data_IF_509385793831
#
_entry.id   IF_509385793831
#
_cell.length_a   1.000
_cell.length_b   1.000
_cell.length_c   1.000
_cell.angle_alpha   90.00
_cell.angle_beta   90.00
_cell.angle_gamma   90.00
#
_symmetry.space_group_name_H-M   'P 1'
#
loop_
_entity.id
_entity.type
_entity.pdbx_description
1 polymer ?
#
# COMPACT_ATOMS: atom_id res chain seq x y z
N UNK A 1 5.30 -27.62 55.85
CA UNK A 1 4.36 -27.30 56.14
C UNK A 1 4.55 -25.89 55.42
N UNK A 2 3.95 -25.28 54.29
CA UNK A 2 2.37 -24.80 53.77
C UNK A 2 2.39 -23.47 54.31
N UNK A 3 1.70 -22.30 54.03
CA UNK A 3 1.37 -21.98 52.61
C UNK A 3 1.54 -20.42 52.60
N UNK A 4 1.84 -19.42 51.33
CA UNK A 4 1.25 -19.36 50.11
C UNK A 4 1.47 -18.00 49.75
N UNK A 5 1.74 -17.76 48.22
CA UNK A 5 1.69 -16.83 47.70
C UNK A 5 0.60 -16.22 46.74
N UNK A 6 -0.18 -15.35 47.02
CA UNK A 6 -0.88 -14.97 45.99
C UNK A 6 -1.99 -13.37 46.05
N UNK A 7 -0.69 -12.24 45.91
CA UNK A 7 -1.16 -11.12 44.64
C UNK A 7 -0.15 -11.32 43.59
N UNK A 8 -0.76 -10.78 42.54
CA UNK A 8 -1.98 -10.02 42.22
C UNK A 8 -1.50 -10.11 40.35
N UNK A 9 -2.05 -10.62 39.54
CA UNK A 9 -1.47 -11.05 37.72
C UNK A 9 -2.72 -9.80 37.57
N UNK A 10 -3.51 -8.75 37.85
CA UNK A 10 -4.29 -7.88 37.07
C UNK A 10 -3.67 -6.58 36.90
N UNK A 11 -3.09 -6.51 35.72
CA UNK A 11 -2.30 -5.35 35.05
C UNK A 11 -2.19 -5.24 33.60
N UNK A 12 -2.38 -6.42 32.63
CA UNK A 12 -1.87 -6.64 31.14
C UNK A 12 -3.16 -6.51 30.48
N UNK A 13 -4.50 -6.50 30.90
CA UNK A 13 -5.84 -6.79 29.84
C UNK A 13 -6.34 -5.66 29.78
N UNK A 14 -6.16 -4.78 30.31
CA UNK A 14 -7.02 -2.95 29.70
C UNK A 14 -6.27 -2.14 28.31
N UNK A 15 -4.74 -2.16 28.10
CA UNK A 15 -4.42 -2.03 26.77
C UNK A 15 -4.19 -2.50 25.27
N UNK A 16 -4.95 -3.62 25.35
CA UNK A 16 -5.86 -4.40 24.50
C UNK A 16 -6.92 -4.23 23.69
N UNK A 17 -7.68 -3.99 24.88
CA UNK A 17 -9.45 -3.20 24.48
C UNK A 17 -9.45 -2.51 23.87
N UNK A 18 -8.43 -0.88 24.41
CA UNK A 18 -8.98 0.30 23.94
C UNK A 18 -8.41 0.75 22.25
N UNK A 19 -7.25 -0.35 22.32
CA UNK A 19 -6.46 -0.33 20.94
C UNK A 19 -7.67 -1.02 19.96
N UNK A 20 -8.00 -1.50 19.94
CA UNK A 20 -8.90 -2.60 19.31
C UNK A 20 -10.03 -1.45 18.93
N UNK A 21 -11.09 -0.82 19.81
CA UNK A 21 -11.67 0.17 19.53
C UNK A 21 -11.27 1.66 18.82
N UNK A 22 -10.03 2.12 19.55
CA UNK A 22 -9.58 2.83 18.61
C UNK A 22 -9.58 2.77 17.32
N UNK A 23 -8.68 1.38 17.01
CA UNK A 23 -8.87 0.32 15.43
C UNK A 23 -10.14 0.40 14.90
N UNK A 24 -10.81 0.08 15.36
CA UNK A 24 -12.98 0.31 14.73
C UNK A 24 -13.15 1.12 14.54
N UNK A 25 -13.36 2.19 14.95
CA UNK A 25 -13.72 3.97 15.17
C UNK A 25 -12.53 4.37 13.74
N UNK A 26 -11.65 4.07 13.89
CA UNK A 26 -10.55 4.88 12.15
C UNK A 26 -10.78 4.30 11.58
N UNK A 27 -11.40 2.92 11.25
CA UNK A 27 -11.48 2.08 9.95
C UNK A 27 -12.94 2.15 9.31
N UNK A 28 -14.23 2.11 10.41
CA UNK A 28 -15.47 2.21 10.71
C UNK A 28 -16.10 3.57 10.12
N UNK A 29 -15.50 4.60 10.92
CA UNK A 29 -16.00 5.53 10.40
C UNK A 29 -16.26 6.25 9.42
N UNK A 30 -14.91 6.40 8.38
CA UNK A 30 -14.92 7.02 7.07
C UNK A 30 -15.13 6.01 6.48
N UNK A 31 -15.38 4.50 6.21
CA UNK A 31 -15.87 3.96 5.92
C UNK A 31 -17.55 3.81 5.63
N UNK A 32 -18.14 4.15 7.05
CA UNK A 32 -19.71 4.50 7.07
C UNK A 32 -19.56 5.54 6.18
N UNK A 33 -19.30 6.81 6.57
CA UNK A 33 -19.88 8.21 5.93
C UNK A 33 -19.08 8.03 4.40
N UNK A 34 -18.27 7.19 3.99
CA UNK A 34 -18.30 6.86 2.49
C UNK A 34 -19.35 6.19 1.88
N UNK A 35 -20.10 5.31 2.77
CA UNK A 35 -20.84 4.21 2.31
C UNK A 35 -22.07 5.41 2.49
N UNK A 36 -22.67 6.39 3.31
CA UNK A 36 -23.76 7.24 3.85
C UNK A 36 -24.15 8.19 2.41
N UNK A 37 -22.81 8.87 1.74
CA UNK A 37 -22.93 10.02 0.86
C UNK A 37 -23.22 9.46 -0.48
N UNK A 38 -24.03 9.14 -0.69
CA UNK A 38 -24.84 9.18 -2.19
C UNK A 38 -25.50 10.37 -2.62
N UNK A 39 -24.38 10.91 -3.92
CA UNK A 39 -24.54 11.66 -4.72
C UNK A 39 -25.14 11.63 -6.10
N UNK A 40 -26.04 11.15 -6.90
CA UNK A 40 -26.21 11.24 -8.26
C UNK A 40 -25.75 12.80 -8.91
N UNK A 41 -24.70 12.00 -9.68
CA UNK A 41 -24.38 13.37 -10.34
C UNK A 41 -24.25 12.89 -11.89
N UNK A 42 -24.79 14.21 -12.37
CA UNK A 42 -25.05 13.68 -14.38
C UNK A 42 -23.90 14.46 -14.91
N UNK A 43 -23.40 13.42 -15.55
CA UNK A 43 -22.43 13.84 -15.95
C UNK A 43 -22.72 14.85 -17.46
N UNK A 44 -22.16 15.76 -17.85
CA UNK A 44 -22.64 16.95 -19.29
C UNK A 44 -21.93 16.31 -20.10
N UNK A 45 -23.00 16.71 -21.87
CA UNK A 45 -22.00 16.36 -22.99
C UNK A 45 -20.78 15.80 -23.38
N UNK A 46 -20.02 14.73 -24.29
CA UNK A 46 -18.88 14.79 -24.14
C UNK A 46 -17.93 16.07 -25.45
N UNK A 47 -17.34 16.96 -24.85
CA UNK A 47 -16.15 17.86 -25.30
C UNK A 47 -15.22 17.03 -26.20
N UNK A 48 -14.57 17.15 -27.56
CA UNK A 48 -13.77 16.18 -27.98
C UNK A 48 -12.28 16.38 -26.88
N UNK A 49 -11.62 14.91 -26.69
CA UNK A 49 -10.58 15.04 -25.75
C UNK A 49 -9.62 15.89 -26.14
N UNK A 50 -8.90 16.66 -24.36
CA UNK A 50 -8.71 18.19 -24.53
C UNK A 50 -7.33 17.23 -23.72
N UNK A 51 -6.18 16.82 -24.41
CA UNK A 51 -5.37 16.00 -24.02
C UNK A 51 -4.09 17.48 -24.32
N UNK A 52 -3.23 17.40 -23.33
CA UNK A 52 -2.24 18.75 -23.09
C UNK A 52 -0.59 18.31 -23.55
N UNK A 53 0.14 19.42 -24.04
CA UNK A 53 1.70 18.44 -23.62
C UNK A 53 2.15 19.25 -22.65
N UNK A 54 3.43 18.11 -22.04
CA UNK A 54 3.76 18.63 -20.97
C UNK A 54 5.43 18.69 -21.37
N UNK A 55 5.54 20.77 -21.19
CA UNK A 55 6.64 21.19 -21.82
C UNK A 55 7.42 20.20 -23.32
N UNK A 56 6.33 20.20 -24.59
CA UNK A 56 6.52 19.55 -25.99
C UNK A 56 6.44 18.77 -26.25
N UNK A 57 6.69 17.62 -24.57
CA UNK A 57 6.92 16.04 -25.00
C UNK A 57 5.35 15.04 -24.44
N UNK A 58 5.30 13.98 -25.28
CA UNK A 58 3.74 13.50 -25.39
C UNK A 58 3.12 12.98 -23.90
N UNK A 59 2.03 13.52 -24.03
CA UNK A 59 1.44 13.58 -22.20
C UNK A 59 1.21 11.75 -21.87
N UNK A 60 1.26 10.79 -22.98
CA UNK A 60 1.02 9.10 -22.40
C UNK A 60 2.26 9.10 -21.77
N UNK A 61 3.83 9.27 -22.87
CA UNK A 61 5.09 8.86 -22.11
C UNK A 61 5.27 9.66 -20.66
N UNK A 62 5.09 10.77 -21.02
CA UNK A 62 5.20 11.26 -19.42
C UNK A 62 4.40 10.68 -18.05
N UNK A 63 3.64 10.40 -18.27
CA UNK A 63 2.00 10.10 -17.44
C UNK A 63 3.10 8.48 -17.32
N UNK A 64 3.30 7.29 -18.01
CA UNK A 64 4.18 6.08 -17.94
C UNK A 64 5.33 6.22 -17.18
N UNK A 65 6.24 7.16 -17.95
CA UNK A 65 7.49 7.43 -16.80
C UNK A 65 7.26 7.56 -15.62
N UNK A 66 6.25 8.77 -15.18
CA UNK A 66 6.23 9.07 -13.86
C UNK A 66 5.37 8.23 -12.90
N UNK A 67 4.69 7.10 -13.54
CA UNK A 67 3.71 6.48 -12.71
C UNK A 67 5.01 5.75 -12.41
N UNK A 68 5.45 4.77 -13.83
CA UNK A 68 6.10 3.52 -13.35
C UNK A 68 7.07 3.76 -12.19
N UNK A 69 7.77 5.32 -12.23
CA UNK A 69 8.39 5.39 -10.82
C UNK A 69 7.48 5.49 -9.50
N UNK A 70 6.95 5.91 -9.66
CA UNK A 70 6.27 6.40 -8.38
C UNK A 70 5.68 4.66 -7.81
N UNK A 71 5.01 3.76 -8.84
CA UNK A 71 4.60 2.68 -8.59
C UNK A 71 5.72 1.35 -8.62
N UNK A 72 7.37 1.80 -8.90
CA UNK A 72 8.12 1.31 -7.95
C UNK A 72 8.57 1.06 -6.51
N UNK A 73 8.64 2.51 -6.20
CA UNK A 73 9.10 3.00 -4.88
C UNK A 73 7.54 2.75 -4.26
N UNK A 74 6.04 2.58 -4.22
CA UNK A 74 5.16 2.32 -3.60
C UNK A 74 4.75 1.26 -3.46
N UNK A 75 4.85 -0.26 -4.63
CA UNK A 75 5.68 -1.35 -4.05
C UNK A 75 6.24 -1.70 -3.11
N UNK A 76 7.47 -1.00 -3.30
CA UNK A 76 8.19 -0.85 -1.72
C UNK A 76 7.72 -0.71 -0.66
N UNK A 77 7.05 0.48 -0.56
CA UNK A 77 6.64 1.27 0.92
C UNK A 77 5.61 0.28 1.27
N UNK A 78 4.79 -0.06 0.05
CA UNK A 78 3.38 -1.74 0.67
C UNK A 78 4.09 -2.31 1.33
N UNK A 79 5.34 -3.38 0.50
CA UNK A 79 5.35 -4.42 1.14
C UNK A 79 6.39 -4.69 1.87
N UNK A 80 7.58 -3.80 2.19
CA UNK A 80 8.82 -3.97 3.36
C UNK A 80 8.04 -3.88 4.84
N UNK A 81 7.31 -2.92 5.02
CA UNK A 81 6.53 -2.94 6.26
C UNK A 81 5.81 -3.71 6.51
N UNK A 82 5.36 -4.75 5.91
CA UNK A 82 4.88 -5.96 6.20
C UNK A 82 5.91 -6.89 7.18
N UNK A 83 6.87 -7.19 6.85
CA UNK A 83 8.10 -7.93 6.87
C UNK A 83 8.71 -7.10 7.91
N UNK A 84 8.71 -5.85 7.85
CA UNK A 84 9.96 -4.89 8.96
C UNK A 84 9.17 -5.13 10.85
N UNK A 85 7.50 -5.02 10.79
CA UNK A 85 6.54 -5.44 11.39
C UNK A 85 6.46 -6.74 12.08
N UNK A 86 6.68 -7.73 11.20
CA UNK A 86 7.35 -9.32 11.63
C UNK A 86 8.71 -9.46 12.29
N UNK A 87 9.36 -9.13 11.89
CA UNK A 87 11.02 -9.26 12.29
C UNK A 87 10.70 -8.57 13.79
N UNK A 88 10.32 -7.26 13.92
CA UNK A 88 10.12 -6.70 15.25
C UNK A 88 8.98 -7.41 16.24
N UNK A 89 8.11 -7.73 15.55
CA UNK A 89 7.35 -8.43 16.64
C UNK A 89 8.00 -10.11 17.10
N UNK A 90 9.29 -10.58 16.24
CA UNK A 90 9.63 -11.43 16.41
C UNK A 90 10.49 -10.97 18.02
N UNK A 91 11.35 -10.16 17.26
CA UNK A 91 12.38 -9.41 18.59
C UNK A 91 11.74 -9.16 19.74
N UNK A 92 10.95 -8.53 19.93
CA UNK A 92 10.14 -8.19 20.73
C UNK A 92 10.08 -9.75 22.04
N UNK A 93 9.45 -10.26 21.38
CA UNK A 93 9.19 -12.17 21.78
C UNK A 93 10.15 -12.55 21.78
N UNK A 94 11.58 -12.55 21.33
CA UNK A 94 12.45 -13.50 21.23
C UNK A 94 13.41 -12.83 22.26
N UNK A 95 13.41 -11.46 22.32
CA UNK A 95 13.91 -10.50 22.77
C UNK A 95 15.70 -10.76 22.38
N UNK A 96 16.11 -11.50 20.94
CA UNK A 96 16.99 -11.12 20.06
C UNK A 96 17.28 -10.02 19.91
N UNK A 97 18.37 -9.26 19.85
CA UNK A 97 18.64 -7.99 19.31
C UNK A 97 18.92 -7.70 17.85
N UNK A 98 19.26 -9.05 17.31
CA UNK A 98 19.27 -9.28 15.91
C UNK A 98 18.32 -8.62 15.22
N UNK A 99 17.03 -9.01 15.47
CA UNK A 99 15.60 -9.18 15.31
C UNK A 99 15.26 -7.17 14.96
N UNK A 100 15.53 -7.01 16.65
CA UNK A 100 15.24 -5.49 16.24
C UNK A 100 16.35 -4.53 15.81
N UNK A 101 17.70 -4.76 15.46
CA UNK A 101 18.31 -4.12 14.51
C UNK A 101 17.97 -4.06 13.27
N UNK A 102 17.73 -5.49 12.89
CA UNK A 102 16.88 -5.66 11.26
C UNK A 102 15.72 -4.70 10.82
N UNK A 103 14.81 -4.87 12.07
CA UNK A 103 13.60 -4.11 11.54
C UNK A 103 13.91 -2.95 11.63
N UNK A 104 14.62 -1.93 12.31
CA UNK A 104 15.53 -0.75 12.68
C UNK A 104 15.95 -0.51 11.39
N UNK A 105 16.76 -1.07 10.62
CA UNK A 105 16.97 -0.66 9.42
C UNK A 105 15.99 -0.77 8.13
N UNK A 106 15.29 -1.52 8.17
CA UNK A 106 14.13 -1.34 7.70
C UNK A 106 13.19 -0.49 7.43
N UNK A 107 12.76 0.03 8.44
CA UNK A 107 12.23 1.08 8.92
C UNK A 107 12.81 2.75 8.39
N UNK A 108 13.85 2.34 8.26
CA UNK A 108 14.78 3.74 7.94
C UNK A 108 14.68 3.98 6.35
N UNK A 109 15.18 2.33 5.87
CA UNK A 109 14.66 2.42 4.23
C UNK A 109 13.28 2.64 3.97
N UNK A 110 12.42 2.66 4.84
CA UNK A 110 11.12 2.56 4.44
C UNK A 110 10.76 4.06 4.80
N UNK A 111 11.41 5.34 5.44
CA UNK A 111 11.23 6.42 5.15
C UNK A 111 11.53 7.26 4.32
N UNK A 112 12.84 7.28 3.55
CA UNK A 112 13.81 7.36 2.68
C UNK A 112 12.60 7.58 1.07
N UNK A 113 11.92 5.88 1.09
CA UNK A 113 11.49 5.44 0.06
C UNK A 113 9.86 6.13 0.05
N UNK A 114 9.80 6.74 1.41
CA UNK A 114 7.87 6.90 1.79
C UNK A 114 8.25 8.51 1.06
N UNK A 115 8.97 9.15 0.97
CA UNK A 115 8.87 10.74 0.75
C UNK A 115 9.46 10.35 -0.52
N UNK A 116 10.13 9.84 -1.20
CA UNK A 116 10.37 9.90 -2.74
C UNK A 116 9.07 9.50 -3.24
N UNK A 117 8.30 8.33 -2.83
CA UNK A 117 7.22 7.65 -3.14
C UNK A 117 6.46 8.85 -3.27
N UNK A 118 6.08 9.47 -2.08
CA UNK A 118 4.94 10.87 -1.80
C UNK A 118 5.64 11.98 -2.96
N UNK A 119 6.40 12.42 -3.25
CA UNK A 119 6.73 13.38 -4.86
C UNK A 119 6.37 12.73 -5.85
N UNK A 120 6.74 11.60 -6.59
CA UNK A 120 6.63 11.13 -7.16
C UNK A 120 4.88 10.84 -7.19
N UNK A 121 4.43 10.55 -6.57
CA UNK A 121 3.13 10.44 -6.69
C UNK A 121 1.92 11.93 -6.63
N UNK A 122 2.60 12.70 -5.59
CA UNK A 122 2.40 14.38 -5.91
C UNK A 122 2.61 14.46 -7.50
N UNK A 123 3.60 14.62 -8.10
CA UNK A 123 4.17 14.62 -9.32
C UNK A 123 2.63 13.70 -10.43
N UNK A 124 2.81 12.77 -10.24
CA UNK A 124 1.82 11.38 -11.04
C UNK A 124 -0.11 12.53 -11.03
N UNK A 125 -0.30 12.80 -10.01
CA UNK A 125 -0.97 13.75 -9.63
C UNK A 125 -1.63 15.16 -10.23
N UNK A 126 -0.46 15.64 -10.21
CA UNK A 126 -0.26 16.85 -10.76
C UNK A 126 -0.27 17.06 -12.70
N UNK A 127 0.18 16.03 -12.65
CA UNK A 127 0.30 15.49 -14.09
C UNK A 127 -0.83 15.27 -14.70
N UNK A 128 -1.63 14.27 -14.06
CA UNK A 128 -2.71 13.43 -14.66
C UNK A 128 -3.72 14.99 -14.50
N UNK A 129 -3.70 15.58 -13.61
CA UNK A 129 -4.78 17.09 -13.61
C UNK A 129 -4.53 17.74 -14.91
N UNK A 130 -2.93 18.35 -15.05
CA UNK A 130 -2.64 19.24 -16.27
C UNK A 130 -2.86 18.32 -17.59
N UNK A 131 -2.54 17.28 -17.56
CA UNK A 131 -2.65 16.84 -19.16
C UNK A 131 -4.01 15.88 -19.32
N UNK A 132 -4.50 15.36 -18.38
CA UNK A 132 -5.81 15.03 -18.75
C UNK A 132 -7.00 15.57 -18.44
N UNK A 133 -7.21 16.69 -18.36
CA UNK A 133 -8.28 17.49 -17.00
C UNK A 133 -9.80 16.87 -17.29
N UNK A 134 -9.92 16.63 -18.63
CA UNK A 134 -11.39 16.28 -18.62
C UNK A 134 -11.42 14.93 -18.11
N UNK A 135 -10.48 13.99 -18.05
CA UNK A 135 -10.81 12.81 -18.00
C UNK A 135 -10.57 12.76 -16.23
N UNK A 136 -9.74 13.37 -15.49
CA UNK A 136 -10.03 13.85 -14.02
C UNK A 136 -11.20 14.43 -13.88
N UNK A 137 -11.76 15.07 -14.23
CA UNK A 137 -13.10 15.68 -13.69
C UNK A 137 -14.47 14.53 -14.04
N UNK A 138 -13.71 13.85 -14.80
CA UNK A 138 -14.68 12.42 -14.97
C UNK A 138 -14.84 11.39 -13.87
N UNK A 139 -13.26 11.40 -13.93
CA UNK A 139 -13.15 10.04 -12.16
C UNK A 139 -13.24 10.83 -10.90
N UNK A 140 -13.34 12.27 -10.73
CA UNK A 140 -14.08 13.10 -9.89
C UNK A 140 -15.01 13.10 -9.37
N UNK A 141 -15.90 13.19 -10.62
CA UNK A 141 -17.11 13.14 -10.76
C UNK A 141 -17.74 11.55 -9.93
N UNK A 142 -17.16 10.94 -9.67
CA UNK A 142 -17.36 9.55 -9.66
C UNK A 142 -16.70 8.72 -8.21
N UNK A 143 -15.38 9.38 -7.85
CA UNK A 143 -14.88 8.80 -6.90
C UNK A 143 -14.37 9.78 -5.93
N UNK A 144 -14.54 11.38 -5.78
CA UNK A 144 -14.46 12.22 -4.81
C UNK A 144 -14.49 11.99 -3.38
N UNK A 145 -15.83 11.28 -3.23
CA UNK A 145 -15.68 10.66 -1.34
C UNK A 145 -14.20 9.86 -1.41
N UNK A 146 -13.68 8.94 -1.96
CA UNK A 146 -12.90 8.27 -2.26
C UNK A 146 -11.47 8.76 -2.17
N UNK A 147 -11.69 10.10 -2.59
CA UNK A 147 -10.23 10.69 -2.80
C UNK A 147 -10.31 11.66 -1.39
N UNK A 148 -10.75 12.00 -0.83
CA UNK A 148 -11.07 12.57 0.38
C UNK A 148 -10.64 11.69 1.57
N UNK A 149 -10.78 10.16 1.54
CA UNK A 149 -10.65 9.13 2.49
C UNK A 149 -9.30 8.92 2.07
N UNK A 150 -9.02 9.26 0.90
CA UNK A 150 -7.33 8.48 0.05
C UNK A 150 -6.19 9.62 0.87
N UNK A 151 -6.84 10.91 0.66
CA UNK A 151 -6.23 11.84 1.51
C UNK A 151 -5.46 12.01 2.69
N UNK A 152 -6.86 11.42 3.51
CA UNK A 152 -6.96 11.51 4.81
C UNK A 152 -5.67 10.69 5.38
N UNK A 153 -6.23 9.09 4.90
CA UNK A 153 -5.41 8.18 5.01
C UNK A 153 -3.97 7.92 4.58
N UNK A 154 -3.28 9.02 3.27
CA UNK A 154 -2.10 8.92 3.12
C UNK A 154 -1.20 9.63 4.34
N UNK A 155 -2.28 11.07 4.82
CA UNK A 155 -1.40 11.46 5.95
C UNK A 155 -1.17 10.77 7.29
N UNK A 156 -2.53 10.14 7.02
CA UNK A 156 -1.94 9.01 8.81
C UNK A 156 -0.85 8.11 8.21
N UNK A 157 -0.77 7.67 7.16
CA UNK A 157 0.53 6.63 6.98
C UNK A 157 1.71 7.15 7.28
N UNK A 158 1.28 8.53 6.51
CA UNK A 158 2.89 9.31 6.99
C UNK A 158 2.84 9.39 8.19
N UNK A 159 2.18 10.09 8.61
CA UNK A 159 2.35 10.35 10.26
C UNK A 159 3.04 9.04 11.06
N UNK A 160 2.24 7.55 10.64
CA UNK A 160 2.38 6.83 11.38
C UNK A 160 3.62 6.52 11.24
N UNK A 161 4.26 6.25 9.79
CA UNK A 161 5.36 5.98 10.06
C UNK A 161 6.74 6.71 10.34
N UNK A 162 6.70 7.65 10.43
CA UNK A 162 7.09 8.98 11.15
C UNK A 162 7.02 8.79 12.41
N UNK A 163 6.34 8.36 12.79
CA UNK A 163 5.88 7.85 14.66
C UNK A 163 6.92 6.35 14.78
N UNK A 164 6.22 6.16 13.98
CA UNK A 164 7.33 4.33 14.09
C UNK A 164 8.52 4.43 14.11
N UNK A 165 9.06 5.04 12.81
CA UNK A 165 10.82 5.03 12.89
C UNK A 165 11.75 6.23 13.93
N UNK A 166 10.96 7.09 14.06
CA UNK A 166 11.67 8.52 15.17
C UNK A 166 11.81 7.62 16.74
N UNK A 167 10.38 6.93 16.95
CA UNK A 167 10.21 6.53 17.89
C UNK A 167 10.70 5.19 18.08
N UNK A 168 11.67 4.96 17.76
CA UNK A 168 12.31 3.48 17.76
C UNK A 168 13.06 2.99 19.25
N UNK A 169 13.89 4.38 19.26
CA UNK A 169 14.60 4.09 21.06
C UNK A 169 13.42 5.00 21.78
N UNK A 170 12.51 5.64 21.83
CA UNK A 170 11.59 6.61 23.09
C UNK A 170 10.20 5.43 23.21
N UNK A 171 10.08 4.61 22.35
CA UNK A 171 8.97 3.54 22.78
C UNK A 171 9.63 2.34 23.00
N UNK A 172 11.12 2.10 23.58
CA UNK A 172 11.51 0.93 24.25
C UNK A 172 10.83 0.62 25.57
N UNK A 173 11.24 -0.34 25.70
CA UNK A 173 10.56 -1.19 27.36
C UNK A 173 8.88 -0.87 27.71
N UNK A 174 8.57 -0.18 28.59
CA UNK A 174 6.92 0.19 28.41
C UNK A 174 6.14 0.21 27.22
N UNK A 175 6.44 1.39 26.63
CA UNK A 175 5.95 1.65 25.22
C UNK A 175 6.26 0.77 23.93
N UNK A 176 7.15 -0.79 24.09
CA UNK A 176 7.28 -1.17 22.93
C UNK A 176 5.91 -2.20 22.52
N UNK A 177 4.69 -1.78 23.48
CA UNK A 177 3.42 -2.65 22.31
C UNK A 177 2.98 -1.63 21.52
N UNK A 178 3.06 0.13 21.75
CA UNK A 178 2.33 0.85 20.79
C UNK A 178 3.59 1.34 19.96
N UNK A 179 4.69 0.56 20.13
CA UNK A 179 5.64 1.12 18.95
C UNK A 179 5.21 -0.41 17.67
N UNK A 180 4.95 -1.47 18.19
CA UNK A 180 4.77 -2.38 17.31
C UNK A 180 3.38 -2.26 16.96
N UNK A 181 2.07 -1.19 17.54
CA UNK A 181 0.84 -1.33 17.00
C UNK A 181 0.81 -0.21 16.11
N UNK A 182 1.97 0.78 15.81
CA UNK A 182 2.54 1.92 14.99
C UNK A 182 2.98 0.87 14.01
N UNK A 183 3.56 0.12 13.87
CA UNK A 183 4.03 -0.83 12.88
C UNK A 183 2.87 -1.60 12.06
N UNK A 184 1.89 -1.82 12.82
CA UNK A 184 0.51 -2.90 11.98
C UNK A 184 -0.53 -1.57 11.62
N UNK A 185 -0.93 -0.74 12.18
CA UNK A 185 -1.26 0.46 11.99
C UNK A 185 -0.90 0.99 9.95
N UNK A 186 0.54 1.01 10.23
CA UNK A 186 0.98 1.53 8.94
C UNK A 186 0.66 0.72 7.64
N UNK A 187 0.66 -0.96 8.19
CA UNK A 187 0.29 -2.02 7.02
C UNK A 187 -0.86 -1.75 6.49
N UNK A 188 -2.11 -1.07 7.80
CA UNK A 188 -3.11 -1.14 7.53
C UNK A 188 -3.19 0.27 6.90
N UNK A 189 -2.91 1.21 7.08
CA UNK A 189 -3.12 2.16 6.23
C UNK A 189 -2.75 1.86 4.59
N UNK A 190 -1.18 1.55 4.63
CA UNK A 190 -0.81 0.85 2.97
C UNK A 190 -1.69 0.04 2.42
N UNK A 191 -2.62 -0.49 3.18
CA UNK A 191 -3.23 -2.23 2.27
C UNK A 191 -4.93 -1.29 1.84
N UNK A 192 -5.26 -0.38 2.57
CA UNK A 192 -6.00 0.74 2.39
C UNK A 192 -6.26 1.63 1.25
N UNK A 193 -4.61 2.35 1.33
CA UNK A 193 -4.38 3.01 0.40
C UNK A 193 -4.46 2.63 -1.17
N UNK A 194 -3.67 1.48 -1.04
CA UNK A 194 -3.49 0.49 -2.28
C UNK A 194 -5.29 0.11 -2.76
N UNK A 195 -6.09 -0.48 -1.85
CA UNK A 195 -7.39 -0.67 -2.13
C UNK A 195 -7.93 -0.31 -2.90
N UNK A 196 -7.86 1.39 -2.51
CA UNK A 196 -8.62 2.68 -2.99
C UNK A 196 -7.86 3.01 -4.77
N UNK A 197 -7.09 3.03 -4.95
CA UNK A 197 -6.08 3.43 -5.80
C UNK A 197 -6.34 2.50 -6.79
N UNK A 198 -5.95 0.79 -6.32
CA UNK A 198 -6.96 -0.44 -7.23
C UNK A 198 -7.92 -0.06 -7.88
N UNK A 199 -9.27 0.31 -7.36
CA UNK A 199 -10.36 0.75 -7.48
C UNK A 199 -10.34 1.51 -8.75
N UNK A 200 -9.70 2.72 -8.34
CA UNK A 200 -9.61 3.81 -9.48
C UNK A 200 -9.06 2.94 -10.99
N UNK A 201 -7.48 2.40 -10.89
CA UNK A 201 -6.80 1.97 -11.82
C UNK A 201 -7.90 1.02 -12.83
N UNK A 202 -8.51 -0.13 -12.01
CA UNK A 202 -9.24 -1.39 -12.39
C UNK A 202 -10.56 -0.72 -13.15
N UNK A 203 -11.12 0.63 -12.20
CA UNK A 203 -12.22 1.23 -13.25
C UNK A 203 -11.80 1.62 -14.57
N UNK A 204 -10.80 2.19 -14.80
CA UNK A 204 -10.35 2.55 -16.01
C UNK A 204 -10.04 0.98 -17.16
N UNK A 205 -9.69 -0.43 -16.66
CA UNK A 205 -10.27 -0.99 -17.45
C UNK A 205 -11.23 -1.67 -17.68
N UNK A 206 -12.07 -1.87 -16.60
CA UNK A 206 -13.37 -2.21 -16.88
C UNK A 206 -14.30 -1.89 -15.42
N UNK A 207 -14.81 -0.71 -16.40
CA UNK A 207 -15.82 0.26 -15.82
C UNK A 207 -17.42 -0.33 -15.45
N UNK A 208 -17.74 0.33 -14.61
CA UNK A 208 -19.25 -0.47 -13.40
C UNK A 208 -19.97 0.97 -13.57
N UNK A 209 -21.21 0.52 -13.54
CA UNK A 209 -22.13 1.92 -13.52
C UNK A 209 -22.57 3.00 -14.71
N UNK A 210 -21.84 2.45 -15.47
CA UNK A 210 -21.88 3.18 -17.02
C UNK A 210 -22.87 2.77 -18.06
N UNK A 211 -24.24 3.25 -18.41
CA UNK A 211 -25.14 3.22 -19.59
C UNK A 211 -24.62 3.40 -20.77
N UNK A 212 -24.87 1.97 -21.32
CA UNK A 212 -23.77 1.72 -22.74
C UNK A 212 -24.61 2.52 -23.85
N UNK A 213 -25.76 3.40 -23.92
CA UNK A 213 -26.20 4.32 -25.05
C UNK A 213 -25.46 5.35 -24.94
N UNK A 214 -25.85 6.02 -23.55
CA UNK A 214 -25.60 7.48 -23.46
C UNK A 214 -24.04 7.27 -22.90
N UNK A 215 -23.26 6.48 -22.53
CA UNK A 215 -21.84 6.39 -21.86
C UNK A 215 -21.71 7.67 -20.97
N UNK A 216 -23.19 7.76 -19.88
CA UNK A 216 -23.22 8.63 -19.06
C UNK A 216 -22.81 7.44 -17.62
N UNK A 217 -22.48 7.59 -16.90
CA UNK A 217 -22.31 7.43 -15.22
C UNK A 217 -23.34 7.78 -14.87
N UNK A 218 -24.24 6.17 -14.10
CA UNK A 218 -25.57 6.42 -13.66
C UNK A 218 -25.72 5.18 -12.64
N UNK A 219 -24.38 5.00 -12.31
CA UNK A 219 -24.14 3.66 -10.91
C UNK A 219 -23.92 4.56 -9.51
N UNK A 220 -23.50 3.66 -8.75
CA UNK A 220 -23.17 4.23 -7.76
C UNK A 220 -21.20 4.63 -7.22
N UNK A 221 -20.89 5.65 -6.67
CA UNK A 221 -19.71 5.38 -6.49
C UNK A 221 -18.83 3.91 -5.93
N UNK A 222 -20.10 2.93 -4.69
CA UNK A 222 -19.66 1.77 -4.77
C UNK A 222 -19.52 0.60 -5.60
N UNK A 223 -20.14 0.79 -6.41
CA UNK A 223 -20.25 0.03 -7.76
C UNK A 223 -19.50 0.03 -8.75
N UNK A 224 -19.20 1.88 -9.24
CA UNK A 224 -17.55 1.92 -9.64
C UNK A 224 -16.32 1.38 -8.56
N UNK A 225 -16.11 1.56 -7.64
CA UNK A 225 -15.23 0.46 -6.76
C UNK A 225 -15.59 -0.84 -6.76
N UNK A 226 -16.35 -1.20 -6.50
CA UNK A 226 -16.40 -3.03 -6.72
C UNK A 226 -16.69 -3.56 -8.10
N UNK A 227 -15.73 -2.59 -9.02
CA UNK A 227 -15.68 -3.10 -10.45
C UNK A 227 -15.30 -4.77 -10.38
N UNK A 228 -15.24 -5.48 -11.57
CA UNK A 228 -14.71 -6.46 -11.63
C UNK A 228 -13.53 -7.07 -11.68
N UNK A 229 -12.32 -6.21 -11.62
CA UNK A 229 -10.99 -6.14 -11.85
C UNK A 229 -10.10 -6.06 -10.35
N UNK A 230 -11.29 -5.15 -9.59
CA UNK A 230 -10.89 -4.68 -8.40
C UNK A 230 -9.84 -5.53 -7.21
N UNK A 231 -10.67 -6.48 -7.39
CA UNK A 231 -10.19 -7.37 -6.04
C UNK A 231 -8.95 -8.65 -6.72
N UNK A 232 -9.06 -8.88 -8.22
CA UNK A 232 -8.41 -9.49 -8.75
C UNK A 232 -7.05 -8.77 -8.87
N UNK A 233 -6.77 -7.70 -8.78
CA UNK A 233 -5.71 -6.81 -9.36
C UNK A 233 -5.22 -6.48 -7.78
N UNK A 234 -5.73 -6.27 -6.84
CA UNK A 234 -5.58 -6.17 -5.52
C UNK A 234 -4.63 -7.08 -4.66
N UNK A 235 -5.01 -8.58 -5.02
CA UNK A 235 -4.62 -9.69 -4.62
C UNK A 235 -3.48 -9.84 -5.76
N UNK A 236 -3.07 -9.56 -6.43
CA UNK A 236 -1.92 -9.74 -7.71
C UNK A 236 -0.94 -8.52 -6.93
N UNK A 237 -1.63 -7.71 -7.45
CA UNK A 237 -0.41 -6.03 -6.42
C UNK A 237 -0.25 -6.43 -4.89
N UNK A 238 -1.11 -7.45 -3.79
CA UNK A 238 -0.49 -7.53 -2.24
C UNK A 238 0.84 -8.72 -2.52
N UNK A 239 0.59 -9.44 -3.60
CA UNK A 239 1.79 -10.09 -3.53
C UNK A 239 2.95 -10.00 -3.90
N UNK A 240 2.78 -9.33 -5.14
CA UNK A 240 3.55 -8.30 -5.77
C UNK A 240 4.71 -7.72 -4.98
N UNK A 241 4.09 -6.47 -4.22
CA UNK A 241 4.75 -5.89 -3.58
C UNK A 241 6.08 -6.30 -2.63
N UNK A 242 5.12 -7.45 -1.92
CA UNK A 242 5.61 -8.21 -1.02
C UNK A 242 7.11 -9.15 -1.64
N UNK A 243 6.93 -9.43 -2.88
CA UNK A 243 7.48 -10.24 -3.38
C UNK A 243 8.68 -9.31 -3.87
N UNK A 244 8.51 -7.94 -4.43
CA UNK A 244 9.17 -6.68 -5.02
C UNK A 244 9.77 -6.27 -3.37
N UNK A 245 9.78 -6.29 -2.66
CA UNK A 245 10.10 -5.40 -1.73
C UNK A 245 11.31 -6.75 -0.85
N UNK A 246 10.96 -7.86 -0.79
CA UNK A 246 12.19 -8.59 -0.18
C UNK A 246 13.21 -8.72 -0.94
N UNK A 247 12.75 -8.84 -2.57
CA UNK A 247 14.11 -9.22 -3.54
C UNK A 247 14.72 -7.58 -3.60
N UNK A 248 14.25 -6.33 -3.09
CA UNK A 248 15.13 -5.17 -3.18
C UNK A 248 15.71 -5.12 -1.86
N UNK A 249 15.43 -5.71 -0.69
CA UNK A 249 15.76 -5.66 0.01
C UNK A 249 17.18 -6.72 0.11
N UNK A 250 17.32 -8.33 -0.44
CA UNK A 250 18.00 -9.17 -0.88
C UNK A 250 19.20 -8.19 -1.71
N UNK A 251 18.92 -7.37 -2.65
CA UNK A 251 19.52 -6.87 -3.49
C UNK A 251 19.83 -5.37 -2.62
N UNK A 252 19.79 -5.17 -1.67
CA UNK A 252 20.57 -4.17 -0.83
C UNK A 252 21.59 -4.85 0.29
N UNK A 253 21.19 -5.43 1.02
CA UNK A 253 21.64 -6.75 1.37
C UNK A 253 22.86 -7.14 0.78
N UNK A 254 22.95 -7.85 -0.58
CA UNK A 254 23.97 -7.60 -1.69
C UNK A 254 25.30 -6.92 -1.79
N UNK A 255 24.96 -5.52 -1.92
CA UNK A 255 25.90 -4.22 -2.23
C UNK A 255 26.37 -3.90 -1.20
N UNK A 256 25.37 -4.35 0.61
CA UNK A 256 26.07 -3.73 1.67
C UNK A 256 27.09 -4.83 1.88
N UNK A 257 26.98 -6.25 1.79
CA UNK A 257 27.39 -7.25 1.96
C UNK A 257 29.05 -7.25 1.09
N UNK A 258 28.59 -6.86 0.10
CA UNK A 258 30.30 -6.70 -1.09
C UNK A 258 30.88 -5.46 -0.19
N UNK A 259 30.33 -4.48 0.66
CA UNK A 259 31.02 -3.24 0.69
C UNK A 259 31.38 -3.63 2.36
N UNK A 260 31.08 -4.73 3.10
CA UNK A 260 30.87 -4.74 4.31
C UNK A 260 33.16 -5.20 4.68
N UNK A 261 33.24 -4.16 5.85
CA UNK A 261 34.66 -4.02 5.98
C UNK A 261 34.85 -5.05 7.56
N UNK A 262 33.83 -5.63 7.89
CA UNK A 262 33.99 -6.55 9.26
C UNK A 262 33.13 -7.88 8.93
N UNK A 263 33.22 -8.76 9.58
CA UNK A 263 32.92 -10.10 9.68
C UNK A 263 31.71 -10.30 10.82
N UNK A 264 31.33 -9.07 11.35
CA UNK A 264 30.28 -8.73 12.06
C UNK A 264 29.12 -8.23 10.80
N UNK A 265 29.92 -7.37 10.23
CA UNK A 265 28.70 -6.27 9.05
C UNK A 265 29.02 -7.75 8.25
N UNK A 266 29.20 -8.32 7.77
CA UNK A 266 29.08 -8.96 6.61
C UNK A 266 27.76 -10.59 7.13
N UNK A 267 28.24 -10.55 8.66
CA UNK A 267 27.45 -11.55 8.68
C UNK A 267 26.19 -11.06 9.19
N UNK A 268 25.88 -9.65 9.39
CA UNK A 268 24.09 -9.14 9.20
C UNK A 268 24.10 -9.03 8.05
N UNK A 269 24.53 -8.38 6.94
CA UNK A 269 23.98 -8.30 5.48
C UNK A 269 23.48 -9.88 5.15
N UNK A 270 24.60 -10.28 5.21
CA UNK A 270 24.40 -11.86 4.90
C UNK A 270 22.68 -12.29 5.47
N UNK A 271 22.58 -12.32 6.58
CA UNK A 271 21.34 -12.29 7.06
C UNK A 271 20.23 -11.88 6.58
N UNK A 272 20.32 -10.28 6.75
CA UNK A 272 19.56 -9.60 6.29
C UNK A 272 19.01 -9.96 4.47
N UNK A 273 20.06 -10.57 3.51
CA UNK A 273 19.96 -10.95 2.37
C UNK A 273 19.47 -12.26 2.35
N UNK A 274 19.47 -13.10 3.44
CA UNK A 274 18.64 -14.11 3.46
C UNK A 274 17.32 -14.16 4.02
N UNK A 275 16.81 -13.18 4.50
CA UNK A 275 15.22 -13.08 5.57
C UNK A 275 14.92 -12.26 4.02
N UNK A 276 15.18 -11.33 3.48
CA UNK A 276 14.96 -10.99 2.11
C UNK A 276 14.30 -11.53 0.88
N UNK A 277 15.49 -12.39 0.48
CA UNK A 277 15.49 -13.66 -0.43
C UNK A 277 14.31 -14.57 -0.34
N UNK A 278 14.32 -14.94 1.52
CA UNK A 278 13.15 -16.28 1.79
C UNK A 278 11.57 -14.90 2.01
N UNK A 279 11.50 -13.90 2.17
CA UNK A 279 10.57 -12.91 1.55
C UNK A 279 9.60 -13.15 0.59
N UNK A 280 10.73 -12.57 -0.69
CA UNK A 280 10.59 -12.62 -1.66
C UNK A 280 10.57 -13.59 -2.60
N UNK A 281 10.85 -15.22 -2.22
CA UNK A 281 10.27 -16.69 -3.14
C UNK A 281 8.97 -16.77 -2.70
N UNK A 282 8.83 -16.50 -1.05
CA UNK A 282 7.58 -16.74 -0.71
C UNK A 282 6.76 -16.48 -1.33
N UNK A 283 6.22 -14.84 -1.18
CA UNK A 283 5.64 -14.35 -2.01
C UNK A 283 5.99 -14.75 -3.79
N UNK A 284 6.28 -14.47 -4.52
CA UNK A 284 6.90 -15.24 -5.66
C UNK A 284 6.29 -16.53 -6.01
N UNK A 285 6.21 -17.24 -5.65
CA UNK A 285 5.43 -18.64 -5.35
C UNK A 285 4.33 -18.44 -5.48
N UNK A 286 3.00 -18.01 -4.98
CA UNK A 286 1.82 -17.85 -5.16
C UNK A 286 1.66 -17.15 -6.16
N UNK A 287 1.95 -15.63 -6.55
CA UNK A 287 2.19 -14.23 -7.60
C UNK A 287 1.66 -15.42 -8.84
N UNK A 288 2.33 -16.22 -9.81
CA UNK A 288 1.77 -16.53 -10.93
C UNK A 288 0.54 -16.73 -10.63
N UNK A 289 -0.34 -17.71 -9.29
CA UNK A 289 -1.45 -18.09 -9.60
C UNK A 289 -2.61 -16.96 -9.76
N UNK A 290 -2.39 -15.52 -8.78
CA UNK A 290 -2.83 -14.23 -8.49
C UNK A 290 -2.79 -13.29 -9.90
N UNK A 291 -1.94 -13.83 -10.55
CA UNK A 291 -1.63 -13.60 -12.06
C UNK A 291 -2.62 -14.04 -13.18
N UNK A 292 -2.35 -15.75 -12.78
CA UNK A 292 -3.28 -16.28 -13.63
C UNK A 292 -4.68 -15.89 -13.29
N UNK A 293 -5.04 -15.40 -12.15
CA UNK A 293 -6.69 -15.12 -11.37
C UNK A 293 -6.63 -13.84 -12.24
N UNK A 294 -5.85 -12.89 -12.24
CA UNK A 294 -6.33 -11.43 -12.85
C UNK A 294 -6.61 -11.39 -14.28
N UNK A 295 -5.58 -12.41 -15.17
CA UNK A 295 -5.70 -12.49 -16.35
C UNK A 295 -6.76 -12.83 -17.02
N UNK A 296 -7.50 -14.23 -16.15
CA UNK A 296 -8.83 -14.95 -16.24
C UNK A 296 -9.81 -13.68 -16.46
N UNK A 297 -10.16 -12.79 -15.37
CA UNK A 297 -10.61 -11.93 -14.91
C UNK A 297 -10.75 -10.44 -15.99
N UNK A 298 -9.75 -10.19 -16.60
CA UNK A 298 -9.38 -9.36 -17.63
C UNK A 298 -9.91 -9.99 -19.23
N UNK A 299 -9.50 -11.25 -19.20
CA UNK A 299 -10.08 -11.68 -20.23
C UNK A 299 -11.42 -11.50 -20.14
N UNK A 300 -12.58 -12.43 -19.28
CA UNK A 300 -13.86 -11.41 -19.26
C UNK A 300 -13.88 -10.70 -19.08
N UNK A 301 -13.82 -9.75 -18.38
CA UNK A 301 -14.04 -7.80 -18.69
C UNK A 301 -13.98 -7.46 -20.50
N UNK A 302 -13.02 -7.87 -20.97
CA UNK A 302 -12.87 -7.78 -22.49
C UNK A 302 -11.84 -8.81 -23.21
N UNK A 303 -12.49 -9.54 -24.28
CA UNK A 303 -11.55 -10.29 -25.15
C UNK A 303 -10.43 -9.36 -25.75
N UNK A 304 -10.85 -8.00 -25.99
CA UNK A 304 -9.82 -7.71 -27.06
C UNK A 304 -8.54 -7.10 -25.85
N UNK A 305 -8.81 -6.53 -24.57
CA UNK A 305 -7.49 -7.00 -23.31
C UNK A 305 -6.91 -8.07 -23.39
N UNK A 306 -7.55 -9.34 -23.00
CA UNK A 306 -7.09 -10.08 -22.97
C UNK A 306 -6.29 -10.79 -24.00
N UNK A 307 -6.67 -11.01 -25.35
CA UNK A 307 -5.62 -11.81 -26.26
C UNK A 307 -4.59 -10.25 -26.64
N UNK A 308 -4.82 -9.34 -26.40
CA UNK A 308 -3.37 -8.46 -26.33
C UNK A 308 -2.42 -8.96 -24.98
N UNK A 309 -3.47 -8.96 -23.71
CA UNK A 309 -2.21 -9.24 -23.03
C UNK A 309 -1.16 -10.69 -23.27
N UNK A 310 -1.56 -11.75 -23.98
CA UNK A 310 -1.04 -13.23 -25.03
C UNK A 310 -0.03 -12.98 -25.67
N UNK A 311 -0.06 -11.74 -26.43
CA UNK A 311 0.81 -11.76 -27.24
C UNK A 311 0.34 -11.75 -28.63
#
# INVERSE_FOLDING_TARGET
MKTGAWLGRAGLRRGASAGLIMLALLLVVPLAVALAAETQVTPAPSAPPDYRSFFGGNARLVIWIVAQVHLMFGAFVLGVPIFASIVEIIGWRTGDPRYDRLAHEFTALLSAAFSTTAAFGGLLVFSLVGLYPKFMAFLTSIFHTTYYIYALLFFAEGFTLYLYYYGWDRMRGPWKGLHVLLGILLNLWGTVLMLLANAWASYMMAPSGIDKETLRFVGTTWQAVANPLWIPLAIHRFIANIAFGGFIVGAYAAIKFLGARSAAERAHYDWMGYVGNFVGLAALIPLPFAGYYLGREVYSASPVMGNNMMG
#
